data_IF_558870681001
#
_entry.id   IF_558870681001
#
_cell.length_a   1.000
_cell.length_b   1.000
_cell.length_c   1.000
_cell.angle_alpha   90.00
_cell.angle_beta   90.00
_cell.angle_gamma   90.00
#
_symmetry.space_group_name_H-M   'P 1'
#
loop_
_entity.id
_entity.type
_entity.pdbx_description
1 polymer ?
#
# COMPACT_ATOMS: atom_id res chain seq x y z
N UNK A 1 16.87 17.50 -3.31
CA UNK A 1 18.05 16.64 -3.27
C UNK A 1 17.73 16.29 -1.70
N UNK A 2 18.22 15.27 -1.17
CA UNK A 2 18.28 14.53 0.15
C UNK A 2 19.27 15.02 0.73
N UNK A 3 20.74 15.38 -0.04
CA UNK A 3 21.75 15.64 0.44
C UNK A 3 21.85 17.25 1.07
N UNK A 4 21.12 18.36 0.58
CA UNK A 4 20.95 19.43 0.64
C UNK A 4 20.04 19.71 2.02
N UNK A 5 19.26 18.30 1.97
CA UNK A 5 17.91 18.50 3.21
C UNK A 5 17.95 17.86 4.53
N UNK A 6 19.16 16.97 4.22
CA UNK A 6 20.25 17.11 5.98
C UNK A 6 21.51 17.53 6.13
N UNK A 7 22.11 17.94 5.31
CA UNK A 7 23.65 18.37 5.48
C UNK A 7 23.33 20.39 5.18
N UNK A 8 22.46 20.58 4.72
CA UNK A 8 22.19 21.86 4.35
C UNK A 8 23.18 22.74 3.44
N UNK A 9 23.35 23.89 3.61
CA UNK A 9 24.31 24.40 3.53
C UNK A 9 25.91 23.99 3.62
N UNK A 10 26.25 22.80 4.06
CA UNK A 10 27.46 22.02 4.33
C UNK A 10 27.40 20.95 3.44
N UNK A 11 26.48 20.63 2.54
CA UNK A 11 26.33 19.87 1.41
C UNK A 11 27.37 20.01 0.62
N UNK A 12 28.83 18.80 0.24
CA UNK A 12 28.88 18.94 -0.68
C UNK A 12 29.67 17.13 -0.47
N UNK A 13 29.96 17.12 -2.24
CA UNK A 13 30.54 16.16 -2.85
C UNK A 13 32.06 16.07 -3.89
N UNK A 14 32.38 17.06 -3.95
CA UNK A 14 33.63 17.47 -4.85
C UNK A 14 34.27 18.76 -4.19
N UNK A 15 35.43 19.07 -4.54
CA UNK A 15 36.28 19.72 -4.39
C UNK A 15 37.38 20.42 -5.81
N UNK A 16 37.18 21.39 -6.29
CA UNK A 16 38.06 21.81 -7.27
C UNK A 16 38.39 23.33 -7.54
N UNK A 17 39.80 23.72 -7.36
CA UNK A 17 40.64 24.51 -7.61
C UNK A 17 40.24 25.50 -6.53
N UNK A 18 40.14 24.93 -5.27
CA UNK A 18 39.76 25.36 -4.05
C UNK A 18 38.32 25.84 -3.83
N UNK A 19 37.32 25.41 -4.93
CA UNK A 19 35.91 25.64 -4.56
C UNK A 19 35.22 23.91 -3.98
N UNK A 20 34.48 24.18 -3.13
CA UNK A 20 33.42 23.69 -2.63
C UNK A 20 32.19 23.29 -3.44
N UNK A 21 31.72 22.10 -3.58
CA UNK A 21 30.03 21.91 -4.55
C UNK A 21 30.01 20.37 -4.70
N UNK A 22 28.69 20.40 -4.48
CA UNK A 22 28.23 19.06 -4.82
C UNK A 22 27.17 18.77 -6.08
N UNK A 23 28.04 18.09 -6.91
CA UNK A 23 28.06 17.45 -8.10
C UNK A 23 26.55 15.74 -8.54
N UNK A 24 26.69 15.64 -7.04
CA UNK A 24 26.47 13.71 -6.62
C UNK A 24 25.08 13.95 -5.83
N UNK A 25 23.86 13.68 -6.59
CA UNK A 25 22.28 13.94 -6.05
C UNK A 25 21.51 12.87 -5.17
N UNK A 26 21.18 13.13 -4.28
CA UNK A 26 20.04 12.02 -3.70
C UNK A 26 18.92 12.75 -3.95
N UNK A 27 18.00 12.16 -5.12
CA UNK A 27 17.01 12.39 -5.21
C UNK A 27 15.80 11.20 -4.62
N UNK A 28 14.38 11.82 -3.98
CA UNK A 28 13.57 11.38 -3.84
C UNK A 28 12.06 12.11 -3.85
N UNK A 29 11.67 11.10 -4.35
CA UNK A 29 9.84 11.44 -4.79
C UNK A 29 9.15 11.36 -3.42
N UNK A 30 7.89 12.29 -2.92
CA UNK A 30 7.32 12.65 -1.67
C UNK A 30 6.91 11.07 -0.69
N UNK A 31 7.12 9.96 -1.55
CA UNK A 31 6.25 8.63 -0.71
C UNK A 31 8.02 8.69 -0.32
N UNK A 32 8.84 8.13 -1.08
CA UNK A 32 10.33 7.30 -0.44
C UNK A 32 11.05 8.76 0.60
N UNK A 33 10.55 10.01 0.16
CA UNK A 33 11.45 11.60 1.16
C UNK A 33 11.33 11.52 2.38
N UNK A 34 9.89 10.66 3.37
CA UNK A 34 9.45 10.19 4.22
C UNK A 34 10.16 9.38 4.47
N UNK A 35 10.48 8.53 4.30
CA UNK A 35 11.26 7.29 4.49
C UNK A 35 13.13 7.26 4.50
N UNK A 36 13.46 8.27 4.20
CA UNK A 36 14.54 8.61 4.21
C UNK A 36 15.41 8.96 5.26
N UNK A 37 16.16 8.45 6.71
CA UNK A 37 16.33 8.18 7.53
C UNK A 37 17.59 9.57 7.82
N UNK A 38 18.62 9.70 6.95
CA UNK A 38 19.55 10.38 6.58
C UNK A 38 20.11 10.64 5.33
N UNK A 39 21.10 11.41 5.12
CA UNK A 39 21.94 11.75 3.79
C UNK A 39 22.73 12.28 3.96
N UNK A 40 24.24 11.54 4.11
CA UNK A 40 25.84 12.09 3.81
C UNK A 40 26.39 11.51 3.11
N UNK A 41 27.26 12.72 2.86
CA UNK A 41 28.21 12.91 2.09
C UNK A 41 29.83 11.83 3.07
N UNK A 42 30.34 11.27 2.31
CA UNK A 42 31.37 10.36 3.29
C UNK A 42 32.08 11.00 3.08
N UNK A 43 33.12 12.01 3.48
CA UNK A 43 34.34 12.77 3.02
C UNK A 43 35.39 11.87 3.52
N UNK A 44 35.78 10.75 2.52
CA UNK A 44 37.22 10.29 2.39
C UNK A 44 37.96 10.38 1.24
N UNK A 45 37.26 11.12 0.02
CA UNK A 45 37.91 10.96 -1.27
C UNK A 45 38.02 12.17 -1.75
N UNK A 46 37.11 13.07 -1.82
CA UNK A 46 37.55 14.83 -2.66
C UNK A 46 38.57 15.52 -1.93
N UNK A 47 38.34 15.24 -0.18
CA UNK A 47 39.23 16.22 0.32
C UNK A 47 40.61 15.72 0.59
N UNK A 48 40.78 14.77 -0.22
CA UNK A 48 42.09 13.79 0.03
C UNK A 48 43.12 14.22 -1.37
N UNK A 49 44.28 14.49 -1.10
CA UNK A 49 45.43 14.98 -2.00
C UNK A 49 45.50 13.75 -3.31
N UNK A 50 45.16 14.62 -4.88
CA UNK A 50 45.62 13.63 -6.17
C UNK A 50 46.75 12.99 -6.08
N UNK A 51 47.80 13.29 -5.31
CA UNK A 51 48.99 12.54 -5.01
C UNK A 51 48.54 10.96 -4.50
N UNK A 52 47.92 10.59 -3.56
CA UNK A 52 47.22 9.13 -3.04
C UNK A 52 46.62 8.71 -3.93
N UNK A 53 45.93 9.12 -5.28
CA UNK A 53 45.10 8.46 -6.11
C UNK A 53 45.30 7.39 -6.87
N UNK A 54 45.25 6.66 -7.36
CA UNK A 54 45.45 5.61 -8.08
C UNK A 54 45.83 5.74 -9.71
N UNK A 55 45.77 7.04 -10.36
CA UNK A 55 46.37 7.29 -11.65
C UNK A 55 47.95 7.67 -11.24
N UNK A 56 48.33 6.90 -12.24
CA UNK A 56 49.71 7.04 -12.07
C UNK A 56 50.47 8.04 -12.91
N UNK A 57 49.40 9.13 -14.05
CA UNK A 57 49.56 9.65 -15.10
C UNK A 57 49.96 11.04 -14.19
N UNK A 58 51.61 11.00 -15.19
CA UNK A 58 52.23 12.51 -14.57
C UNK A 58 52.71 12.03 -12.99
N UNK A 59 52.88 11.07 -12.49
CA UNK A 59 53.72 10.56 -11.23
C UNK A 59 55.11 10.58 -11.06
N UNK A 60 55.70 10.23 -10.60
CA UNK A 60 56.96 10.18 -10.48
C UNK A 60 56.91 8.17 -9.47
N UNK A 61 58.29 7.91 -9.72
CA UNK A 61 58.46 5.74 -8.87
C UNK A 61 57.43 6.58 -7.05
N UNK A 62 58.33 7.23 -7.08
CA UNK A 62 58.57 7.71 -5.20
C UNK A 62 56.33 8.38 -5.01
N UNK A 63 56.24 9.22 -5.82
CA UNK A 63 55.01 9.57 -5.73
C UNK A 63 53.67 8.20 -5.94
N UNK A 64 53.74 7.71 -7.11
CA UNK A 64 53.10 6.59 -6.95
C UNK A 64 52.89 5.28 -6.00
N UNK A 65 54.09 4.81 -4.99
CA UNK A 65 54.44 4.36 -4.18
C UNK A 65 53.79 5.22 -2.52
N UNK A 66 53.04 5.93 -3.11
CA UNK A 66 52.11 7.00 -1.87
C UNK A 66 50.77 6.08 -1.85
N UNK A 67 50.57 5.75 -2.79
CA UNK A 67 48.91 4.83 -3.26
C UNK A 67 48.97 4.13 -1.73
N UNK A 68 47.96 3.59 -1.33
CA UNK A 68 47.23 2.67 -0.25
C UNK A 68 46.22 1.59 -0.78
N UNK A 69 46.03 0.66 -0.95
CA UNK A 69 44.95 0.23 -1.37
C UNK A 69 43.80 -0.19 -0.61
N UNK A 70 43.69 0.82 0.52
CA UNK A 70 42.22 1.12 1.13
C UNK A 70 41.37 2.57 0.31
N UNK A 71 40.56 2.41 1.56
CA UNK A 71 39.21 3.58 1.13
C UNK A 71 39.26 4.76 0.89
N UNK A 72 40.40 5.66 0.83
CA UNK A 72 41.05 6.93 0.67
C UNK A 72 41.49 6.73 -0.21
N UNK A 73 40.71 8.25 -1.09
CA UNK A 73 41.16 8.85 -2.37
C UNK A 73 41.02 7.75 -3.44
N UNK A 74 40.05 6.93 -3.07
CA UNK A 74 39.67 6.01 -4.12
C UNK A 74 38.63 6.32 -5.27
N UNK A 75 38.06 7.14 -5.20
CA UNK A 75 37.20 8.52 -6.28
C UNK A 75 37.77 9.90 -6.10
N UNK A 76 37.51 10.69 -7.45
CA UNK A 76 37.63 12.27 -7.21
C UNK A 76 36.57 12.58 -6.38
N UNK A 77 35.38 12.13 -6.13
CA UNK A 77 34.45 12.55 -5.36
C UNK A 77 33.86 11.66 -4.22
N UNK A 78 33.44 12.11 -3.13
CA UNK A 78 32.79 11.63 -2.19
C UNK A 78 31.63 10.51 -2.70
N UNK A 79 31.64 9.24 -1.83
CA UNK A 79 30.44 8.61 -1.80
C UNK A 79 29.38 9.27 -1.33
N UNK A 80 28.06 9.46 -1.86
CA UNK A 80 26.99 9.67 -1.11
C UNK A 80 26.19 8.74 -0.58
N UNK A 81 26.12 8.74 0.76
CA UNK A 81 25.62 7.72 1.47
C UNK A 81 23.91 8.44 1.91
N UNK A 82 22.72 7.08 1.69
CA UNK A 82 21.37 7.24 2.23
C UNK A 82 20.89 6.01 3.19
N UNK A 83 20.44 6.60 4.48
CA UNK A 83 19.46 6.06 5.29
C UNK A 83 18.32 5.59 4.96
N UNK A 84 17.82 4.44 5.20
CA UNK A 84 16.16 3.81 4.23
C UNK A 84 15.55 3.38 5.83
N UNK A 85 14.53 3.59 6.17
CA UNK A 85 13.64 3.07 7.02
C UNK A 85 12.21 2.90 5.99
N UNK A 86 11.79 1.76 5.80
CA UNK A 86 11.04 1.59 4.60
C UNK A 86 9.64 0.66 5.35
N UNK A 87 8.76 1.59 4.14
CA UNK A 87 7.27 1.21 4.87
C UNK A 87 6.84 -0.11 4.19
N UNK A 88 6.02 -0.81 5.12
CA UNK A 88 6.08 -2.04 4.67
C UNK A 88 4.08 -1.97 4.19
N UNK A 89 3.61 -2.59 3.34
CA UNK A 89 2.25 -2.17 2.86
C UNK A 89 1.28 -2.99 4.06
N UNK A 90 0.10 -2.87 4.14
CA UNK A 90 -1.21 -3.29 4.68
C UNK A 90 -0.99 -4.75 4.55
N UNK A 91 -1.68 -6.20 5.37
CA UNK A 91 -1.85 -7.27 5.35
C UNK A 91 -3.47 -7.25 5.32
N UNK A 92 -3.63 -7.96 4.07
CA UNK A 92 -5.41 -8.17 4.15
C UNK A 92 -5.70 -9.66 4.23
N UNK A 93 -4.88 -10.84 4.08
CA UNK A 93 -4.91 -12.25 4.68
C UNK A 93 -5.67 -12.19 5.67
N UNK A 94 -5.73 -11.90 6.86
CA UNK A 94 -6.80 -11.65 7.53
C UNK A 94 -7.79 -10.98 8.09
N UNK A 95 -8.63 -10.45 6.89
CA UNK A 95 -9.42 -9.30 6.73
C UNK A 95 -11.18 -10.16 6.86
N UNK A 96 -12.08 -9.70 8.14
CA UNK A 96 -13.23 -10.39 7.53
C UNK A 96 -13.84 -9.53 7.76
N UNK A 97 -15.66 -10.00 7.62
CA UNK A 97 -16.70 -8.87 8.13
C UNK A 97 -17.27 -8.85 9.38
N UNK A 98 -16.89 -7.34 9.61
CA UNK A 98 -17.68 -7.17 11.10
C UNK A 98 -18.79 -7.68 11.48
N UNK A 99 -19.65 -8.11 10.94
CA UNK A 99 -21.09 -9.37 11.01
C UNK A 99 -20.94 -10.01 9.81
N UNK A 100 -20.57 -11.46 9.91
CA UNK A 100 -20.27 -12.22 9.08
C UNK A 100 -21.76 -13.28 8.66
N UNK A 101 -22.93 -13.03 9.23
CA UNK A 101 -23.99 -13.69 8.86
C UNK A 101 -25.22 -12.70 9.53
N UNK A 102 -26.42 -12.05 8.26
CA UNK A 102 -27.58 -11.89 8.45
C UNK A 102 -28.79 -12.27 8.65
N UNK A 103 -29.57 -12.33 9.80
CA UNK A 103 -30.81 -12.92 10.29
C UNK A 103 -31.44 -11.85 11.61
N UNK A 104 -32.89 -11.85 11.05
CA UNK A 104 -33.64 -12.62 10.15
C UNK A 104 -33.30 -11.96 8.52
N UNK A 105 -34.10 -12.41 7.30
CA UNK A 105 -33.56 -12.05 6.37
C UNK A 105 -34.85 -11.30 6.52
N UNK A 106 -35.18 -9.96 6.75
CA UNK A 106 -35.66 -8.36 6.61
C UNK A 106 -36.22 -7.44 6.10
N UNK A 107 -35.00 -7.49 4.81
CA UNK A 107 -34.78 -6.13 4.11
C UNK A 107 -34.19 -5.13 4.36
N UNK A 108 -33.60 -5.02 6.01
CA UNK A 108 -32.55 -4.05 6.41
C UNK A 108 -31.43 -3.86 5.87
N UNK A 109 -31.30 -2.61 6.04
CA UNK A 109 -29.39 -2.45 5.83
C UNK A 109 -29.05 -2.54 6.86
N UNK A 110 -27.53 -3.27 6.74
CA UNK A 110 -26.85 -3.52 8.29
C UNK A 110 -25.56 -2.99 7.48
N UNK A 111 -24.87 -2.47 8.38
CA UNK A 111 -23.20 -2.10 8.35
C UNK A 111 -22.40 -2.91 8.57
N UNK A 112 -21.53 -2.95 7.73
CA UNK A 112 -20.79 -4.09 7.41
C UNK A 112 -19.19 -3.47 7.09
N UNK A 113 -18.40 -3.60 8.42
CA UNK A 113 -16.93 -2.63 8.52
C UNK A 113 -15.82 -3.43 8.28
N UNK A 114 -15.06 -3.75 7.53
CA UNK A 114 -14.14 -4.35 7.40
C UNK A 114 -13.04 -4.45 8.39
N UNK A 115 -12.49 -5.72 8.92
CA UNK A 115 -12.16 -5.71 10.22
C UNK A 115 -10.49 -7.11 10.00
N UNK A 116 -9.54 -6.79 11.03
CA UNK A 116 -8.59 -8.15 10.93
C UNK A 116 -7.46 -7.80 9.87
N UNK A 117 -7.47 -6.66 9.43
CA UNK A 117 -6.42 -5.91 8.11
C UNK A 117 -5.27 -5.82 9.17
N UNK A 118 -4.29 -5.95 9.02
CA UNK A 118 -2.78 -5.49 9.95
C UNK A 118 -2.07 -4.87 9.34
N UNK A 119 -1.26 -3.87 10.31
CA UNK A 119 0.12 -3.51 9.49
C UNK A 119 1.28 -3.58 10.29
N UNK A 120 2.61 -4.03 9.56
CA UNK A 120 3.62 -4.25 10.57
C UNK A 120 4.26 -3.69 11.11
N UNK A 121 4.34 -2.08 10.44
CA UNK A 121 5.08 -0.99 10.88
C UNK A 121 3.98 0.00 12.22
N UNK A 122 2.83 -0.70 12.44
CA UNK A 122 1.95 -0.48 13.41
C UNK A 122 1.07 0.28 12.89
N UNK A 123 1.13 1.38 11.64
CA UNK A 123 0.18 2.24 10.97
C UNK A 123 -0.92 2.19 10.78
N UNK A 124 -1.45 3.45 11.37
CA UNK A 124 -3.18 3.01 10.95
C UNK A 124 -3.57 2.92 9.47
N UNK A 125 -4.11 1.79 9.40
CA UNK A 125 -5.00 1.65 8.01
C UNK A 125 -6.40 1.90 8.06
N UNK A 126 -6.48 2.43 6.58
CA UNK A 126 -8.03 3.34 6.24
C UNK A 126 -8.51 2.07 5.44
N UNK A 127 -9.83 1.92 5.04
CA UNK A 127 -10.75 1.21 4.50
C UNK A 127 -11.62 1.63 3.58
N UNK A 128 -11.44 1.70 1.80
CA UNK A 128 -12.25 1.78 1.14
C UNK A 128 -12.89 0.71 0.66
N UNK A 129 -14.33 0.52 0.33
CA UNK A 129 -15.39 -0.29 -0.60
C UNK A 129 -14.90 -0.10 -1.43
N UNK A 130 -14.57 -0.94 -2.53
CA UNK A 130 -14.58 -1.13 -3.68
C UNK A 130 -15.61 -1.50 -4.65
N UNK A 131 -16.49 -2.64 -4.35
CA UNK A 131 -17.17 -3.15 -5.26
C UNK A 131 -18.07 -3.70 -4.05
N UNK A 132 -19.47 -4.16 -4.05
CA UNK A 132 -20.28 -4.86 -3.47
C UNK A 132 -21.40 -5.94 -4.56
N UNK A 133 -20.92 -7.14 -4.62
CA UNK A 133 -21.68 -8.11 -5.23
C UNK A 133 -22.34 -9.73 -4.56
N UNK A 134 -23.10 -9.93 -5.34
CA UNK A 134 -23.96 -10.82 -4.47
C UNK A 134 -24.24 -12.03 -5.63
N UNK A 135 -24.32 -13.49 -5.06
CA UNK A 135 -24.48 -14.67 -6.01
C UNK A 135 -25.71 -15.01 -6.82
N UNK A 136 -27.20 -14.45 -5.66
CA UNK A 136 -28.07 -14.50 -6.06
C UNK A 136 -28.23 -13.04 -7.16
N UNK A 137 -29.58 -13.16 -8.29
CA UNK A 137 -30.02 -11.83 -8.78
C UNK A 137 -30.49 -10.76 -7.81
N UNK A 138 -29.97 -9.61 -8.37
CA UNK A 138 -30.62 -8.64 -7.29
C UNK A 138 -32.36 -8.22 -7.51
N UNK A 139 -32.37 -8.52 -8.73
CA UNK A 139 -34.12 -8.68 -9.11
C UNK A 139 -35.05 -9.62 -9.76
N UNK A 140 -35.74 -10.36 -9.05
CA UNK A 140 -36.05 -11.40 -9.66
C UNK A 140 -37.52 -11.83 -9.12
N UNK A 141 -37.99 -13.12 -9.51
CA UNK A 141 -39.57 -13.46 -8.93
C UNK A 141 -38.84 -14.47 -7.70
N UNK A 142 -39.07 -14.30 -6.54
CA UNK A 142 -38.84 -14.21 -5.16
C UNK A 142 -37.33 -13.65 -4.07
N UNK A 143 -36.98 -12.48 -4.69
CA UNK A 143 -36.31 -11.60 -4.38
C UNK A 143 -36.91 -10.27 -3.44
N UNK A 144 -37.74 -10.38 -3.07
CA UNK A 144 -38.26 -9.33 -2.49
C UNK A 144 -39.18 -8.74 -3.51
N UNK A 145 -38.34 -8.05 -4.54
CA UNK A 145 -38.71 -7.26 -5.52
C UNK A 145 -37.66 -6.07 -4.66
N UNK A 146 -36.72 -5.74 -4.13
CA UNK A 146 -36.02 -4.48 -3.40
C UNK A 146 -34.95 -4.78 -4.23
N UNK A 147 -34.21 -3.40 -4.36
CA UNK A 147 -32.85 -2.98 -5.32
C UNK A 147 -32.29 -1.63 -4.59
N UNK A 148 -31.14 -1.03 -4.55
CA UNK A 148 -30.37 -1.78 -4.47
C UNK A 148 -30.18 -2.93 -3.45
N UNK A 149 -29.34 -3.45 -3.61
CA UNK A 149 -28.98 -4.68 -2.27
C UNK A 149 -27.61 -4.09 -1.68
N UNK A 150 -26.90 -3.60 -2.48
CA UNK A 150 -25.61 -2.72 -1.58
C UNK A 150 -25.44 -1.44 -1.33
N UNK A 151 -25.10 -0.30 -0.95
CA UNK A 151 -24.37 0.53 -1.06
C UNK A 151 -23.21 0.77 -0.04
N UNK A 152 -22.54 2.12 -0.03
CA UNK A 152 -21.43 2.42 0.43
C UNK A 152 -19.98 2.43 0.09
N UNK A 153 -19.71 2.27 -1.64
CA UNK A 153 -18.68 1.99 -2.42
C UNK A 153 -18.04 3.51 -2.15
N UNK A 154 -16.56 3.46 -2.59
CA UNK A 154 -15.96 4.89 -1.79
C UNK A 154 -16.01 5.32 0.04
N UNK A 155 -16.50 4.45 0.78
CA UNK A 155 -16.32 4.95 2.23
C UNK A 155 -15.98 3.48 2.54
N UNK A 156 -15.90 4.11 4.17
CA UNK A 156 -14.75 2.92 5.00
C UNK A 156 -16.02 1.94 5.28
N UNK A 157 -17.29 2.20 4.91
CA UNK A 157 -18.28 0.99 5.48
C UNK A 157 -19.30 0.85 4.16
N UNK A 158 -19.13 -0.86 4.39
CA UNK A 158 -20.53 -1.56 2.86
C UNK A 158 -21.88 -2.06 4.08
N UNK A 159 -22.90 -1.09 3.36
CA UNK A 159 -23.93 -1.58 4.02
C UNK A 159 -24.95 -2.71 2.86
N UNK A 160 -25.08 -3.62 3.73
CA UNK A 160 -25.39 -4.66 2.85
C UNK A 160 -27.29 -4.96 3.10
N UNK A 161 -28.18 -5.67 2.14
CA UNK A 161 -29.32 -6.03 2.87
C UNK A 161 -29.72 -7.35 3.80
N UNK A 162 -30.34 -7.53 4.75
CA UNK A 162 -30.88 -8.29 4.98
C UNK A 162 -31.52 -9.39 4.32
N UNK A 163 -31.27 -9.30 2.85
CA UNK A 163 -32.30 -10.04 2.02
C UNK A 163 -31.41 -11.46 1.44
N UNK A 164 -32.85 -12.10 0.57
CA UNK A 164 -32.24 -13.52 -0.38
C UNK A 164 -33.28 -13.59 -0.95
N UNK A 165 -33.03 -15.09 -2.05
CA UNK A 165 -34.18 -15.27 -2.62
C UNK A 165 -35.12 -16.15 -1.60
N UNK A 166 -36.15 -16.49 -1.79
CA UNK A 166 -36.91 -17.27 -0.48
C UNK A 166 -37.10 -18.48 -1.03
N UNK A 167 -36.41 -19.09 -2.72
CA UNK A 167 -36.29 -20.35 -3.23
C UNK A 167 -34.42 -20.63 -3.27
N UNK A 168 -33.81 -19.96 -3.10
CA UNK A 168 -32.52 -19.81 -3.15
C UNK A 168 -32.03 -20.83 -1.72
N UNK A 169 -30.72 -21.30 -2.02
CA UNK A 169 -29.76 -21.69 -1.12
C UNK A 169 -29.37 -20.51 0.07
N UNK A 170 -29.42 -19.02 -0.04
CA UNK A 170 -29.08 -18.05 0.77
C UNK A 170 -28.07 -17.43 -0.33
N UNK A 171 -28.12 -16.03 0.24
CA UNK A 171 -27.24 -14.98 -0.37
C UNK A 171 -25.93 -14.81 0.17
N UNK A 172 -24.54 -15.08 -0.65
CA UNK A 172 -23.54 -14.18 -0.24
C UNK A 172 -23.20 -12.61 -0.91
N UNK A 173 -22.41 -12.08 -0.23
CA UNK A 173 -22.13 -10.87 -0.41
C UNK A 173 -20.75 -10.91 -0.35
N UNK A 174 -20.22 -10.48 -1.41
CA UNK A 174 -18.68 -10.57 -2.32
C UNK A 174 -18.09 -9.34 -1.64
N UNK A 175 -17.30 -8.48 -1.00
CA UNK A 175 -17.75 -7.21 -0.57
C UNK A 175 -16.19 -6.89 -0.52
N UNK A 176 -15.59 -6.38 -2.04
CA UNK A 176 -14.82 -6.07 -2.61
C UNK A 176 -13.65 -4.64 -1.63
N UNK A 177 -12.96 -4.21 -0.87
CA UNK A 177 -11.76 -3.43 -0.14
C UNK A 177 -10.41 -3.27 -0.62
N UNK A 178 -9.38 -2.18 -0.74
CA UNK A 178 -8.62 -1.47 -0.51
C UNK A 178 -8.51 -0.94 0.55
N UNK A 179 -7.18 -1.73 1.25
CA UNK A 179 -6.65 -1.06 2.63
C UNK A 179 -5.59 0.08 2.51
N UNK A 180 -5.64 1.02 3.05
CA UNK A 180 -4.05 1.90 2.66
C UNK A 180 -3.42 2.06 4.30
N UNK A 181 -2.49 2.56 4.25
CA UNK A 181 -1.60 3.08 5.41
C UNK A 181 -1.30 4.58 5.40
N UNK A 182 -1.69 4.82 4.14
CA UNK A 182 -1.95 6.47 3.77
C UNK A 182 -0.13 6.95 3.62
N UNK A 183 0.74 6.16 3.86
CA UNK A 183 2.34 6.11 3.38
C UNK A 183 2.84 5.40 2.17
N UNK A 184 1.79 4.98 1.32
CA UNK A 184 2.48 4.58 0.21
C UNK A 184 2.26 2.76 -0.34
N UNK A 185 2.14 2.25 1.18
CA UNK A 185 1.52 0.82 1.31
C UNK A 185 -0.03 0.77 0.82
N UNK A 186 -0.10 -0.49 -0.05
CA UNK A 186 -1.62 -0.94 0.31
C UNK A 186 -2.15 -2.34 -0.16
N UNK A 187 -2.87 -2.82 0.61
CA UNK A 187 -2.98 -4.06 -0.56
C UNK A 187 -4.93 -4.12 -0.67
N UNK A 188 -5.33 -4.87 -1.25
CA UNK A 188 -6.61 -5.54 -1.56
C UNK A 188 -7.42 -6.67 -1.03
N UNK A 189 -8.50 -6.86 -0.76
CA UNK A 189 -8.88 -8.28 -0.14
C UNK A 189 -10.87 -8.00 -0.58
N UNK A 190 -10.72 -9.38 -0.16
CA UNK A 190 -12.32 -9.73 -0.15
C UNK A 190 -13.20 -10.44 1.49
N UNK A 191 -14.11 -9.90 1.96
CA UNK A 191 -14.84 -10.32 2.90
C UNK A 191 -16.30 -10.96 2.66
N UNK A 192 -16.40 -11.45 2.86
CA UNK A 192 -17.72 -12.22 2.66
C UNK A 192 -19.03 -12.26 4.39
N UNK A 193 -20.12 -12.36 3.56
CA UNK A 193 -21.58 -11.91 4.56
C UNK A 193 -22.69 -12.70 3.64
N UNK A 194 -22.57 -13.69 4.85
CA UNK A 194 -24.28 -14.53 4.31
C UNK A 194 -25.58 -14.21 4.44
N UNK A 195 -26.78 -14.67 4.17
CA UNK A 195 -27.92 -14.61 4.50
C UNK A 195 -28.66 -15.56 4.29
N UNK A 196 -28.39 -16.77 5.37
CA UNK A 196 -28.41 -18.13 5.20
C UNK A 196 -30.24 -18.54 5.01
N UNK A 197 -30.07 -19.47 4.03
CA UNK A 197 -31.86 -20.20 4.26
C UNK A 197 -32.08 -19.68 5.41
N UNK A 198 -32.04 -21.18 6.36
CA UNK A 198 -32.55 -21.89 7.44
C UNK A 198 -31.27 -21.61 8.39
N UNK A 199 -31.77 -21.75 9.67
CA UNK A 199 -30.83 -21.35 10.74
C UNK A 199 -30.37 -22.83 11.64
N UNK A 200 -28.88 -23.80 10.74
CA UNK A 200 -28.54 -24.86 11.55
C UNK A 200 -28.59 -25.80 10.10
N UNK A 201 -27.74 -26.81 10.66
CA UNK A 201 -27.07 -27.81 9.75
C UNK A 201 -27.55 -28.44 8.48
N UNK A 202 -29.07 -28.38 8.41
CA UNK A 202 -29.26 -28.32 7.19
C UNK A 202 -29.68 -27.76 6.02
N UNK A 203 -29.39 -27.58 4.67
CA UNK A 203 -29.13 -26.64 3.88
C UNK A 203 -28.50 -25.28 4.17
N UNK A 204 -27.35 -25.70 4.32
CA UNK A 204 -25.89 -24.86 4.64
C UNK A 204 -26.08 -23.72 3.24
N UNK A 205 -25.61 -21.90 3.38
CA UNK A 205 -25.59 -21.38 1.75
C UNK A 205 -24.38 -22.07 1.55
N UNK A 206 -24.96 -21.83 -0.12
CA UNK A 206 -23.87 -22.15 -1.17
C UNK A 206 -23.69 -20.89 -2.13
N UNK A 207 -21.93 -20.62 -1.87
CA UNK A 207 -21.40 -19.36 -2.72
C UNK A 207 -21.67 -19.57 -4.16
N UNK A 208 -22.04 -19.11 -4.57
CA UNK A 208 -22.49 -18.92 -6.14
C UNK A 208 -21.33 -17.81 -7.09
N UNK A 209 -20.56 -17.08 -6.08
CA UNK A 209 -19.70 -16.52 -6.35
C UNK A 209 -20.38 -15.05 -6.71
N UNK A 210 -19.87 -13.86 -7.24
CA UNK A 210 -19.43 -12.30 -7.27
C UNK A 210 -20.38 -12.40 -8.20
N UNK A 211 -21.69 -12.62 -8.41
CA UNK A 211 -22.24 -12.55 -10.12
C UNK A 211 -23.19 -11.13 -10.57
N UNK A 212 -23.62 -10.41 -9.45
CA UNK A 212 -24.02 -9.84 -9.33
C UNK A 212 -23.74 -8.39 -8.94
N UNK A 213 -24.17 -7.79 -9.38
CA UNK A 213 -23.47 -5.72 -8.68
C UNK A 213 -24.71 -5.68 -7.60
N UNK A 214 -24.71 -5.56 -6.73
CA UNK A 214 -25.37 -5.52 -5.12
C UNK A 214 -26.19 -4.18 -5.75
N UNK A 215 -24.84 -3.14 -6.35
CA UNK A 215 -25.16 -1.48 -5.89
C UNK A 215 -26.32 -0.56 -6.94
N UNK A 216 -26.79 -2.05 -7.89
CA UNK A 216 -27.18 -1.97 -9.01
C UNK A 216 -28.98 -1.07 -8.70
N UNK A 217 -29.54 -0.12 -9.07
CA UNK A 217 -30.77 0.02 -8.91
C UNK A 217 -31.58 -0.12 -9.95
N UNK A 218 -32.79 -1.81 -9.80
CA UNK A 218 -33.52 -1.50 -11.47
C UNK A 218 -34.29 -0.15 -11.19
N UNK A 219 -33.95 -0.31 -13.05
CA UNK A 219 -34.84 0.99 -13.39
C UNK A 219 -35.95 0.72 -14.29
N UNK A 220 -37.14 0.51 -14.08
CA UNK A 220 -38.40 0.48 -15.15
C UNK A 220 -38.13 1.32 -16.18
N UNK A 221 -37.54 0.81 -17.66
CA UNK A 221 -37.63 1.43 -18.54
C UNK A 221 -39.82 1.57 -19.07
N UNK A 222 -40.06 2.71 -19.00
CA UNK A 222 -41.49 2.60 -19.60
C UNK A 222 -41.53 2.86 -20.99
#
# INVERSE_FOLDING_TARGET
>A
DMAFAFGGEYAYSYVFDGQLGYLDYALANSSLAGQVTGTTEWHINSDEPDLLDYDTTFKQDAQDALYEPNAYRASDHDPVVIGLDLNSPPNCDGAYASVGELWPPNGSFVAINVLGVTDADGDAVSIIIDSIYQDEPVWGPGSGNTSPDGMGIGTDTAYVRAERMGNGDGRFYHIFFTASDGNGGSCSGEVLVVVPRNRGVRNEPVDGGALYDSTEAFVWYR
#
